data_IF_437995758569
#
_entry.id   IF_437995758569
#
_cell.length_a   1.000
_cell.length_b   1.000
_cell.length_c   1.000
_cell.angle_alpha   90.00
_cell.angle_beta   90.00
_cell.angle_gamma   90.00
#
_symmetry.space_group_name_H-M   'P 1'
#
loop_
_entity.id
_entity.type
_entity.pdbx_description
1 polymer ?
#
# COMPACT_ATOMS: atom_id res chain seq x y z
N UNK A 1 -16.30 -22.29 15.54
CA UNK A 1 -16.36 -21.19 14.92
C UNK A 1 -15.76 -21.10 13.87
N UNK A 2 -15.96 -21.31 12.86
CA UNK A 2 -15.13 -20.72 11.50
C UNK A 2 -15.06 -19.32 11.15
N UNK A 3 -13.78 -18.41 11.75
CA UNK A 3 -13.91 -16.94 11.56
C UNK A 3 -14.07 -16.31 10.08
N UNK A 4 -15.41 -16.03 9.33
CA UNK A 4 -15.60 -16.01 8.24
C UNK A 4 -14.14 -14.71 7.85
N UNK A 5 -12.95 -15.05 7.36
CA UNK A 5 -12.19 -14.05 7.02
C UNK A 5 -12.55 -13.45 5.63
N UNK A 6 -12.57 -11.79 5.81
CA UNK A 6 -12.65 -11.20 4.46
C UNK A 6 -11.55 -10.63 4.26
N UNK A 7 -11.48 -10.90 2.82
CA UNK A 7 -10.52 -10.46 1.56
C UNK A 7 -10.42 -9.15 1.60
N UNK A 8 -9.64 -8.42 1.50
CA UNK A 8 -9.95 -6.79 1.02
C UNK A 8 -8.92 -6.77 0.24
N UNK A 9 -8.92 -5.75 -1.37
CA UNK A 9 -8.11 -5.62 -2.53
C UNK A 9 -8.18 -4.40 -2.16
N UNK A 10 -7.08 -3.69 -2.17
CA UNK A 10 -6.47 -2.09 -1.84
C UNK A 10 -5.74 -2.02 -3.27
N UNK A 11 -6.44 -0.89 -3.89
CA UNK A 11 -5.68 -0.60 -5.05
C UNK A 11 -5.15 0.95 -4.49
N UNK A 12 -3.67 1.38 -4.47
CA UNK A 12 -3.15 2.31 -4.01
C UNK A 12 -2.08 2.72 -4.96
N UNK A 13 -2.17 4.44 -5.19
CA UNK A 13 -1.57 5.20 -6.28
C UNK A 13 -0.92 6.27 -5.56
N UNK A 14 0.45 6.89 -5.51
CA UNK A 14 0.45 7.86 -5.24
C UNK A 14 1.49 9.26 -6.00
N UNK A 15 1.20 10.36 -5.86
CA UNK A 15 2.00 11.15 -6.55
C UNK A 15 3.00 12.38 -6.05
N UNK A 16 3.59 12.78 -6.43
CA UNK A 16 4.31 14.29 -5.48
C UNK A 16 5.03 15.01 -6.54
N UNK A 17 5.20 16.42 -6.56
CA UNK A 17 5.54 17.22 -7.18
C UNK A 17 6.91 17.73 -6.72
N UNK A 18 8.51 17.05 -7.68
CA UNK A 18 9.57 16.99 -6.73
C UNK A 18 9.97 18.56 -7.31
N UNK A 19 9.16 18.50 -8.40
CA UNK A 19 10.07 20.27 -9.13
C UNK A 19 9.59 21.50 -8.33
N UNK A 20 8.84 21.44 -7.30
CA UNK A 20 8.35 22.90 -6.67
C UNK A 20 9.04 22.79 -5.14
N UNK A 21 9.41 23.84 -4.83
CA UNK A 21 10.12 23.81 -3.47
C UNK A 21 9.24 23.52 -1.95
N UNK A 22 7.67 23.38 -2.34
CA UNK A 22 6.59 22.85 -1.31
C UNK A 22 6.27 21.70 -1.43
N UNK A 23 6.86 21.17 -2.61
CA UNK A 23 6.62 19.56 -2.42
C UNK A 23 5.49 19.31 -2.17
N UNK A 24 4.47 19.46 -2.52
CA UNK A 24 3.17 19.15 -2.30
C UNK A 24 3.26 17.20 -3.16
N UNK A 25 2.24 16.32 -2.42
CA UNK A 25 1.80 15.13 -2.59
C UNK A 25 0.94 14.55 -2.03
N UNK A 26 0.26 13.76 -2.74
CA UNK A 26 -1.11 12.98 -3.18
C UNK A 26 -1.18 11.70 -3.11
N UNK A 27 -1.88 10.52 -2.23
CA UNK A 27 -2.03 9.61 -2.47
C UNK A 27 -3.74 9.08 -2.62
N UNK A 28 -3.96 7.72 -3.37
CA UNK A 28 -5.65 7.89 -3.13
C UNK A 28 -5.58 6.06 -3.24
N UNK A 29 -6.54 5.93 -2.37
CA UNK A 29 -7.11 4.40 -2.87
C UNK A 29 -8.38 4.23 -3.02
N UNK A 30 -8.78 2.81 -3.37
CA UNK A 30 -9.78 1.95 -3.95
C UNK A 30 -9.47 0.84 -3.42
N UNK A 31 -10.59 0.21 -2.32
CA UNK A 31 -11.18 -0.70 -1.21
C UNK A 31 -12.00 -1.85 -2.23
N UNK A 32 -11.58 -2.99 -2.29
CA UNK A 32 -12.43 -3.95 -2.64
C UNK A 32 -12.66 -4.68 -1.98
N UNK A 33 -13.74 -5.31 -1.18
CA UNK A 33 -13.85 -6.66 -0.66
C UNK A 33 -14.22 -7.42 -1.68
N UNK A 34 -14.12 -8.66 -1.07
CA UNK A 34 -13.81 -9.98 -2.39
C UNK A 34 -15.08 -10.80 -1.43
N UNK A 35 -15.81 -10.70 -2.55
CA UNK A 35 -16.75 -12.16 -2.12
C UNK A 35 -16.10 -13.26 -1.81
N UNK A 36 -15.94 -13.57 -0.51
CA UNK A 36 -15.73 -15.44 -0.64
C UNK A 36 -16.89 -16.18 -1.26
N UNK A 37 -16.42 -16.84 -2.66
CA UNK A 37 -17.20 -17.71 -3.71
C UNK A 37 -17.51 -18.81 -2.75
N UNK A 38 -18.52 -19.32 -1.82
CA UNK A 38 -18.48 -20.62 -1.24
C UNK A 38 -18.37 -21.62 -2.36
N UNK A 39 -17.36 -22.52 -2.46
CA UNK A 39 -17.52 -23.72 -3.14
C UNK A 39 -18.15 -24.31 -2.60
N UNK A 40 -19.83 -24.61 -3.05
CA UNK A 40 -20.36 -24.98 -3.06
C UNK A 40 -20.36 -26.21 -4.36
N UNK A 41 -19.48 -27.59 -4.12
CA UNK A 41 -19.32 -29.04 -4.08
C UNK A 41 -20.46 -29.31 -4.92
N UNK A 42 -21.28 -28.76 -5.93
CA UNK A 42 -22.14 -29.70 -6.62
C UNK A 42 -21.16 -30.51 -8.16
N UNK A 43 -20.77 -31.23 -7.77
CA UNK A 43 -20.65 -32.42 -8.51
C UNK A 43 -21.88 -32.73 -9.24
N UNK A 44 -22.01 -32.56 -10.34
CA UNK A 44 -22.75 -33.44 -11.97
C UNK A 44 -22.56 -33.19 -12.74
N UNK A 45 -21.38 -33.29 -13.72
CA UNK A 45 -21.86 -33.52 -15.21
C UNK A 45 -22.50 -32.68 -16.06
N UNK A 46 -22.23 -31.68 -16.81
CA UNK A 46 -22.53 -31.12 -18.27
C UNK A 46 -21.21 -30.56 -18.72
N UNK A 47 -20.95 -31.42 -20.13
CA UNK A 47 -19.89 -30.69 -21.21
C UNK A 47 -20.66 -29.63 -21.85
N UNK A 48 -19.63 -28.92 -22.38
CA UNK A 48 -19.79 -27.84 -22.66
C UNK A 48 -20.57 -26.58 -22.36
N UNK A 49 -19.47 -25.81 -21.91
CA UNK A 49 -19.84 -24.16 -22.43
C UNK A 49 -18.24 -23.59 -22.52
N UNK A 50 -17.36 -23.55 -23.34
CA UNK A 50 -16.20 -23.04 -23.27
C UNK A 50 -16.49 -21.37 -22.75
N UNK A 51 -16.80 -20.93 -21.95
CA UNK A 51 -17.01 -19.00 -22.09
C UNK A 51 -15.79 -19.12 -21.58
N UNK A 52 -15.17 -17.77 -22.77
CA UNK A 52 -14.15 -17.38 -22.67
C UNK A 52 -13.72 -16.24 -21.43
N UNK A 53 -12.61 -16.75 -20.35
CA UNK A 53 -12.58 -15.90 -19.34
C UNK A 53 -11.92 -14.68 -20.21
N UNK A 54 -13.01 -13.62 -20.27
CA UNK A 54 -12.44 -12.24 -19.99
C UNK A 54 -11.52 -11.55 -19.18
N UNK A 55 -10.25 -11.71 -19.48
CA UNK A 55 -8.92 -11.12 -18.96
C UNK A 55 -9.76 -10.20 -18.14
N UNK A 56 -9.68 -9.57 -16.76
CA UNK A 56 -9.85 -8.26 -16.74
C UNK A 56 -11.12 -7.99 -15.65
N UNK A 57 -12.42 -8.73 -15.27
CA UNK A 57 -12.98 -8.49 -14.82
C UNK A 57 -12.66 -8.62 -13.27
N UNK A 58 -12.80 -7.89 -12.30
CA UNK A 58 -13.09 -7.48 -10.92
C UNK A 58 -14.07 -8.28 -10.38
N UNK A 59 -13.95 -9.02 -9.69
CA UNK A 59 -15.25 -9.63 -9.14
C UNK A 59 -15.43 -8.93 -7.63
N UNK A 60 -14.82 -8.31 -7.14
CA UNK A 60 -14.68 -7.49 -6.02
C UNK A 60 -15.73 -6.44 -5.83
N UNK A 61 -16.60 -5.87 -5.04
CA UNK A 61 -17.12 -5.33 -4.66
C UNK A 61 -16.96 -3.50 -4.27
N UNK A 62 -16.59 -2.87 -4.50
CA UNK A 62 -15.86 -1.18 -4.11
C UNK A 62 -16.55 -1.01 -3.02
N UNK A 63 -16.11 -0.69 -1.92
CA UNK A 63 -16.83 -0.44 -0.65
C UNK A 63 -16.18 0.77 0.08
N UNK A 64 -15.02 1.59 -0.58
CA UNK A 64 -14.28 2.48 0.33
C UNK A 64 -13.55 3.32 -1.25
N UNK A 65 -13.49 4.31 -1.38
CA UNK A 65 -11.99 5.36 -1.93
C UNK A 65 -12.03 6.85 -1.42
N UNK A 66 -10.42 6.77 -0.53
CA UNK A 66 -10.36 7.40 0.15
C UNK A 66 -8.81 8.35 -0.76
N UNK A 67 -8.78 9.62 -0.47
CA UNK A 67 -7.42 10.08 -1.12
C UNK A 67 -7.21 11.11 0.31
N UNK A 68 -6.25 11.28 0.21
CA UNK A 68 -5.00 12.16 1.40
C UNK A 68 -4.16 13.33 0.24
N UNK A 69 -3.86 14.51 0.64
CA UNK A 69 -2.48 15.47 -0.27
C UNK A 69 -2.20 15.54 1.15
N UNK A 70 -0.77 16.37 1.17
CA UNK A 70 0.41 16.98 1.46
C UNK A 70 1.11 18.27 1.39
N UNK A 71 1.66 18.93 2.28
CA UNK A 71 2.95 20.06 1.12
C UNK A 71 4.08 19.40 2.39
N UNK A 72 5.59 19.96 1.58
CA UNK A 72 6.78 19.45 2.40
C UNK A 72 6.72 17.98 2.35
N UNK A 73 5.80 16.90 1.49
CA UNK A 73 6.07 15.48 1.56
C UNK A 73 6.62 14.53 0.33
N UNK A 74 6.26 13.54 0.12
CA UNK A 74 6.91 12.77 -0.83
C UNK A 74 5.88 11.70 -0.94
N UNK A 75 5.68 11.13 -2.21
CA UNK A 75 4.73 10.07 -2.35
C UNK A 75 4.87 8.83 -1.74
N UNK A 76 5.99 8.29 -1.39
CA UNK A 76 6.48 7.28 -0.70
C UNK A 76 5.72 7.22 1.03
N UNK A 77 6.10 8.85 1.65
CA UNK A 77 5.54 8.81 3.14
C UNK A 77 3.96 9.24 2.92
N UNK A 78 3.38 9.84 1.31
CA UNK A 78 2.00 9.57 1.40
C UNK A 78 1.06 8.32 1.26
N UNK A 79 1.63 7.20 0.77
CA UNK A 79 1.05 6.01 0.22
C UNK A 79 1.30 5.32 1.71
N UNK A 80 2.50 5.36 2.57
CA UNK A 80 2.37 4.79 3.79
C UNK A 80 1.65 5.30 4.88
N UNK A 81 1.27 6.76 5.00
CA UNK A 81 0.25 7.12 5.55
C UNK A 81 -0.74 6.63 5.12
N UNK A 82 -1.38 6.45 3.94
CA UNK A 82 -2.79 6.02 3.61
C UNK A 82 -2.38 4.38 3.83
N UNK A 83 -1.62 4.29 3.74
CA UNK A 83 -1.42 2.39 4.23
C UNK A 83 -1.94 1.96 5.55
N UNK A 84 -1.62 2.92 6.84
CA UNK A 84 -1.60 3.12 8.28
C UNK A 84 -2.99 3.36 7.81
N UNK A 85 -3.65 4.20 7.28
CA UNK A 85 -5.46 4.61 7.62
C UNK A 85 -6.11 3.46 7.30
N UNK A 86 -5.89 2.83 6.01
CA UNK A 86 -6.69 1.82 5.17
C UNK A 86 -6.84 0.94 6.12
N UNK A 87 -5.49 0.21 6.74
CA UNK A 87 -5.35 -1.02 8.07
C UNK A 87 -5.82 -0.90 9.12
N UNK A 88 -6.11 0.76 9.48
CA UNK A 88 -7.12 1.35 10.94
C UNK A 88 -8.80 1.17 10.62
N UNK A 89 -9.24 1.37 9.25
CA UNK A 89 -10.24 1.05 8.62
C UNK A 89 -10.84 -0.03 8.85
N UNK A 90 -10.15 -1.01 7.77
CA UNK A 90 -10.03 -2.39 7.42
C UNK A 90 -10.87 -2.94 9.47
N UNK A 91 -11.53 -4.05 9.11
CA UNK A 91 -11.87 -4.87 10.43
C UNK A 91 -9.86 -5.57 10.64
N UNK A 92 -10.36 -5.70 12.23
CA UNK A 92 -8.94 -6.77 12.38
C UNK A 92 -9.59 -8.27 12.25
N UNK A 93 -8.17 -8.81 12.03
CA UNK A 93 -8.22 -10.54 11.76
C UNK A 93 -8.68 -10.59 10.35
N UNK A 94 -8.07 -9.70 9.07
CA UNK A 94 -9.29 -9.34 7.59
C UNK A 94 -7.89 -9.69 6.94
N UNK A 95 -7.62 -10.29 5.86
CA UNK A 95 -6.72 -10.90 4.73
C UNK A 95 -6.71 -9.12 3.88
N UNK A 96 -5.05 -8.61 4.28
CA UNK A 96 -5.44 -7.14 3.07
C UNK A 96 -4.14 -7.80 1.78
N UNK A 97 -4.48 -7.22 0.37
CA UNK A 97 -3.81 -7.09 -0.47
C UNK A 97 -3.29 -5.94 -0.59
N UNK A 98 -2.39 -5.21 -0.81
CA UNK A 98 -2.43 -3.77 -1.77
C UNK A 98 -1.67 -3.98 -2.99
N UNK A 99 -2.22 -3.53 -4.30
CA UNK A 99 -2.02 -3.42 -5.51
C UNK A 99 -1.28 -1.94 -5.43
N UNK A 100 -0.23 -2.18 -6.28
CA UNK A 100 0.43 -0.98 -6.50
C UNK A 100 1.26 -0.81 -7.84
N UNK A 101 2.05 -0.16 -8.91
CA UNK A 101 2.85 -0.15 -9.71
C UNK A 101 4.25 0.51 -8.64
N UNK A 102 4.05 1.04 -7.68
CA UNK A 102 4.90 1.73 -6.77
C UNK A 102 6.05 -0.01 -5.99
N UNK A 103 7.23 -0.25 -6.83
CA UNK A 103 7.59 -0.83 -6.21
C UNK A 103 8.70 -1.09 -4.85
N UNK A 104 8.70 0.44 -4.80
CA UNK A 104 9.82 0.79 -3.68
C UNK A 104 8.52 0.72 -2.00
N UNK A 105 7.49 0.40 -2.05
CA UNK A 105 6.54 -0.12 -0.97
C UNK A 105 6.47 -1.85 -1.04
N UNK A 106 7.06 -2.12 -1.72
CA UNK A 106 6.65 -3.93 -1.70
C UNK A 106 7.09 -4.52 -0.30
N UNK A 107 8.60 -3.44 0.35
CA UNK A 107 9.14 -3.82 1.57
C UNK A 107 9.05 -3.09 2.35
N UNK A 108 8.26 -2.62 3.14
CA UNK A 108 8.01 -1.54 3.46
C UNK A 108 8.39 -1.71 5.06
N UNK A 109 8.34 -3.42 5.74
CA UNK A 109 8.33 -4.07 6.74
C UNK A 109 9.50 -4.89 6.51
N UNK A 110 10.26 -4.91 5.86
CA UNK A 110 11.61 -5.31 5.52
C UNK A 110 13.08 -4.56 6.33
N UNK A 111 13.78 -4.80 7.18
CA UNK A 111 14.62 -4.51 7.44
C UNK A 111 15.29 -4.30 6.26
N UNK A 112 15.56 -2.55 6.40
CA UNK A 112 17.14 -2.38 5.65
C UNK A 112 18.13 -3.75 5.71
N UNK A 113 17.97 -3.91 5.11
CA UNK A 113 19.05 -5.40 4.22
C UNK A 113 20.64 -4.37 4.29
N UNK A 114 21.50 -4.51 5.31
CA UNK A 114 22.75 -3.93 5.53
C UNK A 114 23.58 -4.58 4.07
N UNK A 115 22.96 -5.00 3.12
CA UNK A 115 23.77 -4.66 1.60
C UNK A 115 24.14 -3.17 0.91
N UNK A 116 23.33 -1.89 1.09
CA UNK A 116 23.52 -1.19 1.02
C UNK A 116 24.37 -0.18 1.04
N UNK A 117 25.26 -0.56 2.43
CA UNK A 117 26.16 0.27 3.30
C UNK A 117 27.42 -0.52 3.38
N UNK A 118 27.74 -1.57 2.14
CA UNK A 118 29.24 -2.35 2.51
C UNK A 118 29.58 -2.52 1.12
N UNK A 119 30.47 -1.98 0.44
CA UNK A 119 31.45 -2.47 -0.02
C UNK A 119 32.44 -2.25 0.66
N UNK A 120 32.69 -3.66 1.67
CA UNK A 120 33.82 -4.09 2.40
C UNK A 120 33.26 -4.20 3.67
N UNK A 121 34.04 -5.56 3.85
CA UNK A 121 34.15 -6.75 4.80
C UNK A 121 33.30 -7.19 5.36
N UNK A 122 32.90 -8.51 5.86
CA UNK A 122 32.88 -9.63 6.85
C UNK A 122 32.19 -9.79 7.80
N UNK A 123 31.28 -10.98 7.58
CA UNK A 123 30.86 -11.51 8.83
C UNK A 123 29.74 -10.77 10.17
N UNK A 124 28.89 -11.60 10.37
CA UNK A 124 28.63 -12.85 11.14
C UNK A 124 26.95 -12.01 11.71
N UNK A 125 26.22 -12.75 11.82
CA UNK A 125 25.09 -13.58 12.42
C UNK A 125 24.34 -12.68 13.74
N UNK A 126 23.18 -12.42 13.74
CA UNK A 126 21.64 -12.61 14.26
C UNK A 126 20.52 -11.56 13.85
N UNK A 127 19.31 -12.10 13.62
CA UNK A 127 18.02 -10.88 13.04
C UNK A 127 17.10 -11.24 14.57
N UNK A 128 17.63 -11.09 15.47
CA UNK A 128 16.64 -11.06 16.61
C UNK A 128 16.33 -10.33 17.61
N UNK A 129 17.23 -9.06 17.55
CA UNK A 129 16.92 -7.51 18.35
C UNK A 129 16.76 -6.52 17.84
N UNK A 130 16.55 -6.02 16.86
CA UNK A 130 16.70 -4.48 16.07
C UNK A 130 15.42 -3.61 16.70
N UNK A 131 14.78 -3.97 17.32
CA UNK A 131 13.35 -3.37 17.81
C UNK A 131 14.10 -2.16 18.86
N UNK A 132 14.84 -2.41 19.92
CA UNK A 132 14.67 -1.63 21.18
C UNK A 132 16.31 -1.71 21.20
N UNK A 133 17.21 -0.48 19.81
CA UNK A 133 18.34 0.04 20.46
C UNK A 133 18.26 1.29 19.26
N UNK A 134 17.45 2.03 19.79
CA UNK A 134 17.65 3.31 18.72
C UNK A 134 18.56 4.45 19.63
N UNK A 135 19.66 3.87 20.45
CA UNK A 135 20.84 4.74 21.61
C UNK A 135 21.87 4.11 20.91
N UNK A 136 22.47 4.09 19.39
CA UNK A 136 23.96 3.77 19.77
C UNK A 136 24.27 5.00 18.31
N UNK A 137 24.73 5.76 18.58
CA UNK A 137 25.59 6.82 17.56
C UNK A 137 25.77 6.70 16.04
N UNK A 138 24.76 7.61 15.35
CA UNK A 138 25.52 7.84 14.17
C UNK A 138 25.37 7.40 13.18
N UNK A 139 23.90 6.71 12.80
CA UNK A 139 23.21 6.31 11.92
C UNK A 139 22.02 7.16 11.93
N UNK A 140 21.97 8.05 10.76
CA UNK A 140 20.87 8.57 10.08
C UNK A 140 19.61 7.74 10.06
N UNK A 141 18.72 8.07 11.15
CA UNK A 141 17.34 7.40 11.03
C UNK A 141 17.07 7.24 9.23
N UNK A 142 16.24 5.63 9.18
CA UNK A 142 15.32 6.01 7.92
C UNK A 142 14.57 6.74 7.46
N UNK A 143 14.85 7.56 6.46
CA UNK A 143 13.21 8.36 6.10
C UNK A 143 12.14 7.25 5.88
N UNK A 144 11.03 7.73 7.05
CA UNK A 144 9.62 7.77 7.26
C UNK A 144 9.80 6.09 8.43
N UNK A 145 10.50 6.24 9.21
CA UNK A 145 10.90 5.20 10.07
C UNK A 145 9.30 5.45 10.79
N UNK A 146 8.85 6.18 11.05
CA UNK A 146 8.10 6.80 11.97
C UNK A 146 6.77 5.91 11.69
N UNK A 147 6.71 6.23 9.96
CA UNK A 147 5.24 5.22 9.38
C UNK A 147 5.61 3.78 8.96
N UNK A 148 6.42 3.74 8.45
CA UNK A 148 7.12 2.54 8.59
C UNK A 148 6.80 1.56 9.94
N UNK A 149 7.47 1.73 11.39
CA UNK A 149 6.24 1.80 11.96
C UNK A 149 5.18 1.15 12.42
N UNK A 150 4.49 2.37 12.43
CA UNK A 150 3.34 2.08 12.59
C UNK A 150 2.52 1.21 11.27
N UNK A 151 2.92 1.17 10.06
CA UNK A 151 2.54 0.10 9.17
C UNK A 151 2.77 -1.25 9.30
N UNK A 152 3.78 -1.38 10.71
CA UNK A 152 4.44 -2.54 11.12
C UNK A 152 3.38 -3.19 12.19
N UNK A 153 2.75 -2.62 13.07
CA UNK A 153 2.04 -1.94 14.10
C UNK A 153 0.55 -2.96 13.73
N UNK A 154 0.34 -1.81 12.34
CA UNK A 154 -1.05 -2.25 12.30
C UNK A 154 -1.22 -3.61 11.33
N UNK A 155 -0.12 -3.76 10.53
CA UNK A 155 -0.20 -5.21 10.34
C UNK A 155 -0.55 -6.45 10.69
N UNK A 156 0.19 -6.12 12.71
CA UNK A 156 0.17 -7.44 13.18
C UNK A 156 -1.46 -7.61 13.42
N UNK A 157 -2.56 -6.55 13.32
CA UNK A 157 -4.04 -6.72 13.63
C UNK A 157 -4.67 -7.40 12.57
N UNK A 158 -3.91 -7.77 11.34
CA UNK A 158 -4.50 -8.36 10.58
C UNK A 158 -4.17 -10.11 10.64
N UNK A 159 -4.56 -10.95 9.41
CA UNK A 159 -4.58 -12.29 9.66
C UNK A 159 -3.27 -12.31 8.50
N UNK A 160 -3.61 -11.64 7.30
CA UNK A 160 -2.56 -11.34 6.72
C UNK A 160 -2.18 -9.83 5.91
N UNK A 161 -1.27 -9.11 5.60
CA UNK A 161 -0.78 -8.35 4.65
C UNK A 161 0.44 -8.34 3.79
N UNK A 162 -0.16 -8.24 2.58
CA UNK A 162 0.51 -7.97 1.41
C UNK A 162 1.09 -6.86 0.43
N UNK A 163 1.85 -6.27 -0.35
CA UNK A 163 1.68 -5.78 -0.82
C UNK A 163 2.25 -6.72 -2.73
N UNK A 164 1.57 -6.79 -3.75
CA UNK A 164 1.39 -7.49 -5.22
C UNK A 164 1.77 -5.95 -5.78
N UNK A 165 2.80 -6.43 -7.02
CA UNK A 165 3.20 -5.14 -7.69
C UNK A 165 1.96 -5.27 -9.00
N UNK A 166 1.46 -4.70 -9.43
CA UNK A 166 0.64 -4.53 -10.72
C UNK A 166 1.20 -3.79 -11.65
N UNK A 167 0.98 -4.08 -13.41
CA UNK A 167 1.27 -3.30 -14.79
C UNK A 167 0.17 -2.08 -14.56
N UNK A 168 0.73 -0.85 -14.57
CA UNK A 168 -0.33 0.66 -14.21
C UNK A 168 -1.15 0.14 -15.73
N UNK A 169 -1.04 0.15 -16.81
CA UNK A 169 -1.92 -0.15 -18.28
C UNK A 169 -2.39 -0.49 -18.09
N UNK A 170 -2.62 -1.86 -17.23
CA UNK A 170 -3.80 -2.97 -17.04
C UNK A 170 -4.39 -3.13 -16.29
N UNK A 171 -4.49 -2.15 -15.32
CA UNK A 171 -5.34 -2.05 -13.69
C UNK A 171 -6.16 -0.67 -13.87
N UNK A 172 -7.27 -0.45 -14.47
CA UNK A 172 -8.06 0.56 -14.18
C UNK A 172 -8.34 1.43 -13.05
N UNK A 173 -8.39 0.41 -11.50
CA UNK A 173 -8.79 1.37 -10.39
C UNK A 173 -7.03 1.83 -10.05
N UNK A 174 -6.17 1.17 -10.18
CA UNK A 174 -4.79 2.03 -10.38
C UNK A 174 -4.68 3.25 -10.93
N UNK A 175 -5.14 2.87 -12.48
CA UNK A 175 -4.83 3.92 -13.26
C UNK A 175 -6.09 5.84 -12.63
N UNK A 176 -7.32 4.93 -12.05
CA UNK A 176 -7.94 5.76 -11.15
C UNK A 176 -7.60 6.25 -9.95
N UNK A 177 -6.93 5.72 -9.09
CA UNK A 177 -5.86 5.86 -8.04
C UNK A 177 -5.43 7.12 -8.51
N UNK A 178 -4.35 6.70 -9.40
CA UNK A 178 -3.01 7.50 -9.53
C UNK A 178 -3.52 9.03 -10.02
N UNK A 179 -4.74 8.91 -11.05
CA UNK A 179 -5.20 10.51 -11.84
C UNK A 179 -5.75 11.19 -9.91
N UNK A 180 -6.64 10.65 -9.30
CA UNK A 180 -7.11 11.13 -7.72
C UNK A 180 -5.85 11.42 -7.19
N UNK A 181 -4.84 11.17 -7.10
CA UNK A 181 -3.82 11.16 -6.38
C UNK A 181 -3.03 12.35 -6.82
N UNK A 182 -3.09 12.87 -8.09
CA UNK A 182 -2.39 13.46 -8.96
C UNK A 182 -3.25 15.02 -8.88
N UNK A 183 -4.92 14.90 -9.00
CA UNK A 183 -5.32 15.77 -8.84
C UNK A 183 -5.48 16.48 -6.84
N UNK A 184 -5.77 15.68 -6.02
CA UNK A 184 -5.35 16.48 -4.63
C UNK A 184 -4.06 16.74 -4.57
N UNK A 185 -2.85 16.30 -5.08
CA UNK A 185 -1.64 17.04 -4.96
C UNK A 185 -1.59 18.16 -5.68
N UNK A 186 -2.10 18.65 -6.75
CA UNK A 186 -2.47 20.14 -7.69
C UNK A 186 -3.62 20.64 -7.25
N UNK A 187 -4.75 19.94 -6.19
CA UNK A 187 -5.22 21.15 -5.53
C UNK A 187 -4.53 21.89 -4.49
N UNK A 188 -4.30 21.01 -3.34
CA UNK A 188 -3.12 21.21 -2.29
C UNK A 188 -1.94 22.28 -2.58
N UNK A 189 -1.42 22.32 -3.87
CA UNK A 189 -0.81 22.79 -4.46
C UNK A 189 -1.42 24.73 -4.40
N UNK A 190 -2.58 24.46 -5.12
CA UNK A 190 -3.07 25.55 -5.62
C UNK A 190 -3.72 26.30 -4.29
N UNK A 191 -4.34 25.68 -3.37
CA UNK A 191 -4.85 26.42 -2.38
C UNK A 191 -3.60 26.64 -1.48
N UNK A 192 -2.37 26.73 -1.46
CA UNK A 192 -1.12 26.98 -0.67
C UNK A 192 -0.68 28.39 -1.36
N UNK A 193 -0.70 28.25 -2.54
CA UNK A 193 -0.40 29.36 -3.48
C UNK A 193 -1.08 30.38 -3.31
N UNK A 194 -2.82 30.10 -3.24
CA UNK A 194 -3.91 31.18 -3.12
C UNK A 194 -3.67 32.22 -1.55
N UNK A 195 -3.24 31.41 -0.27
CA UNK A 195 -3.42 31.54 0.85
C UNK A 195 -1.89 32.90 0.87
N UNK A 196 -0.81 32.45 0.12
CA UNK A 196 0.07 33.01 0.38
C UNK A 196 0.39 34.56 -0.73
N UNK A 197 -0.98 34.46 -1.43
CA UNK A 197 -0.40 35.93 -2.00
C UNK A 197 -1.45 37.13 -1.19
#
# INVERSE_FOLDING_TARGET
MTQDTSTYYVWIGGSCDYGHKERAGGAAVVIELMEQREQSQTCLNSAESRQKKTKGQHNGNIISRDVISDLHTTEFRMMLTLMVKVMQKIPESSDILFLTNAAYIQNFDKAPTAKSANRTSSESKDASSLAISAESRGKKARANSDLIIQCIEEKERHNSVGVKIVKYHKSPLLIETHDRATEAMAKTRKEFHQKNK
#
